data_IF_420607290463
#
_entry.id   IF_420607290463
#
_cell.length_a   1.000
_cell.length_b   1.000
_cell.length_c   1.000
_cell.angle_alpha   90.00
_cell.angle_beta   90.00
_cell.angle_gamma   90.00
#
_symmetry.space_group_name_H-M   'P 1'
#
loop_
_entity.id
_entity.type
_entity.pdbx_description
1 polymer ?
#
# COMPACT_ATOMS: atom_id res chain seq x y z
N UNK A 1 8.56 -6.03 -3.61
CA UNK A 1 9.65 -5.12 -3.04
C UNK A 1 9.65 -5.35 -1.24
N UNK A 2 8.92 -5.80 -0.89
CA UNK A 2 8.81 -6.29 0.58
C UNK A 2 9.74 -6.93 1.12
N UNK A 3 10.30 -8.02 0.26
CA UNK A 3 11.63 -9.13 0.57
C UNK A 3 13.13 -8.11 0.54
N UNK A 4 13.31 -7.70 -0.82
CA UNK A 4 14.57 -6.95 -0.85
C UNK A 4 14.18 -5.65 0.47
N UNK A 5 13.47 -4.81 0.64
CA UNK A 5 13.92 -3.81 1.49
C UNK A 5 13.53 -4.37 3.17
N UNK A 6 13.10 -5.32 3.56
CA UNK A 6 13.72 -6.09 4.68
C UNK A 6 15.12 -6.99 4.76
N UNK A 7 15.81 -7.49 3.58
CA UNK A 7 17.31 -7.53 3.86
C UNK A 7 18.06 -6.40 4.15
N UNK A 8 17.48 -4.86 3.99
CA UNK A 8 17.82 -3.92 3.76
C UNK A 8 17.86 -3.19 5.46
N UNK A 9 17.00 -3.66 6.35
CA UNK A 9 16.51 -3.65 7.30
C UNK A 9 15.24 -2.31 6.90
N UNK A 10 15.00 -2.44 5.78
CA UNK A 10 13.36 -1.19 6.06
C UNK A 10 12.09 -1.89 6.38
N UNK A 11 11.35 -1.64 7.29
CA UNK A 11 10.22 -2.06 7.54
C UNK A 11 8.89 -2.02 6.55
N UNK A 12 8.87 -3.05 5.71
CA UNK A 12 7.94 -2.93 5.04
C UNK A 12 6.44 -4.16 5.29
N UNK A 13 5.22 -3.76 4.50
CA UNK A 13 4.39 -4.36 4.26
C UNK A 13 3.38 -4.48 3.04
N UNK A 14 2.91 -5.74 3.03
CA UNK A 14 2.02 -5.76 1.76
C UNK A 14 0.76 -5.19 1.99
N UNK A 15 -0.17 -4.39 1.62
CA UNK A 15 -1.34 -3.94 0.95
C UNK A 15 -1.99 -4.34 -0.35
N UNK A 16 -3.43 -5.15 0.29
CA UNK A 16 -4.22 -5.78 -0.61
C UNK A 16 -5.52 -4.63 -1.13
N UNK A 17 -5.85 -4.55 -2.29
CA UNK A 17 -7.03 -3.49 -2.57
C UNK A 17 -7.02 -3.80 -4.14
N UNK A 18 -7.75 -2.77 -4.94
CA UNK A 18 -8.12 -2.69 -6.58
C UNK A 18 -7.27 -1.59 -6.98
N UNK A 19 -6.71 -1.72 -8.43
CA UNK A 19 -6.37 -0.44 -9.16
C UNK A 19 -7.20 -0.53 -10.58
N UNK A 20 -7.99 0.48 -10.67
CA UNK A 20 -8.64 0.09 -12.21
C UNK A 20 -9.77 -0.51 -11.93
N UNK A 21 -10.39 -0.78 -10.84
CA UNK A 21 -11.45 -1.87 -10.83
C UNK A 21 -10.94 -3.78 -10.84
N UNK A 22 -9.57 -3.69 -11.19
CA UNK A 22 -8.77 -4.85 -10.91
C UNK A 22 -7.76 -5.35 -9.87
N UNK A 23 -8.00 -6.35 -9.14
CA UNK A 23 -7.79 -7.30 -7.63
C UNK A 23 -6.34 -6.64 -7.70
N UNK A 24 -5.26 -5.77 -7.20
CA UNK A 24 -4.01 -5.31 -6.59
C UNK A 24 -3.46 -5.08 -5.66
N UNK A 25 -2.66 -5.21 -5.37
CA UNK A 25 -1.01 -5.32 -3.93
C UNK A 25 -0.25 -4.70 -3.94
N UNK A 26 -0.21 -3.72 -3.33
CA UNK A 26 1.13 -3.05 -2.88
C UNK A 26 2.10 -2.58 -2.04
N UNK A 27 2.93 -2.14 -1.62
CA UNK A 27 4.12 -1.90 -0.41
C UNK A 27 3.62 -0.63 0.14
N UNK A 28 3.22 -0.93 1.58
CA UNK A 28 3.95 0.29 2.49
C UNK A 28 5.32 0.65 3.14
N UNK A 29 5.80 1.63 3.32
CA UNK A 29 7.08 1.06 3.57
C UNK A 29 7.12 2.20 5.10
N UNK A 30 7.95 2.18 6.44
CA UNK A 30 7.96 2.74 7.45
C UNK A 30 9.24 3.86 7.18
N UNK A 31 9.32 5.10 7.38
CA UNK A 31 10.14 5.79 7.31
C UNK A 31 10.08 6.86 7.96
N UNK A 32 11.08 7.46 9.31
CA UNK A 32 11.28 8.80 9.84
C UNK A 32 10.04 8.57 11.17
N UNK A 33 9.76 7.25 11.76
CA UNK A 33 8.49 6.76 12.21
C UNK A 33 7.04 7.07 11.93
N UNK A 34 6.91 7.34 10.58
CA UNK A 34 5.41 7.27 9.75
C UNK A 34 5.48 6.27 8.61
N UNK A 35 4.57 5.91 8.03
CA UNK A 35 3.86 4.68 7.36
C UNK A 35 3.80 5.36 5.51
N UNK A 36 4.35 4.99 4.79
CA UNK A 36 4.12 5.70 3.29
C UNK A 36 3.09 4.69 2.44
N UNK A 37 2.84 4.99 1.83
CA UNK A 37 2.30 4.19 -0.03
C UNK A 37 3.31 4.14 -0.77
N UNK A 38 3.93 2.87 -1.40
CA UNK A 38 4.80 2.81 -2.10
C UNK A 38 4.46 1.74 -2.84
N UNK A 39 3.93 2.04 -4.29
CA UNK A 39 3.39 1.41 -5.66
C UNK A 39 4.39 1.44 -6.61
N UNK A 40 5.20 0.61 -6.87
CA UNK A 40 6.34 0.76 -7.98
C UNK A 40 5.58 0.22 -9.03
N UNK A 41 4.49 -0.73 -9.08
CA UNK A 41 4.15 -1.49 -10.39
C UNK A 41 4.72 -0.75 -11.78
N UNK A 42 4.55 0.53 -11.54
CA UNK A 42 4.35 1.26 -13.04
C UNK A 42 5.94 2.29 -13.02
N UNK A 43 6.50 1.79 -12.18
CA UNK A 43 8.01 2.76 -12.23
C UNK A 43 8.96 1.93 -12.87
N UNK A 44 8.78 1.12 -14.29
CA UNK A 44 9.65 0.12 -14.32
C UNK A 44 9.56 0.52 -16.03
N UNK A 45 9.28 1.83 -16.81
CA UNK A 45 9.09 2.21 -17.89
C UNK A 45 10.44 2.90 -18.28
N UNK A 46 10.87 3.34 -19.34
CA UNK A 46 12.06 4.14 -19.39
C UNK A 46 12.26 5.38 -19.07
N UNK A 47 11.19 6.23 -18.69
CA UNK A 47 11.05 7.06 -18.19
C UNK A 47 10.49 6.71 -16.59
N UNK A 48 11.55 7.19 -15.64
CA UNK A 48 10.80 6.58 -14.79
C UNK A 48 9.94 7.57 -13.72
N UNK A 49 8.90 6.88 -13.35
CA UNK A 49 7.63 7.45 -12.85
C UNK A 49 7.81 6.96 -11.34
N UNK A 50 7.53 8.00 -10.34
CA UNK A 50 7.21 8.20 -8.87
C UNK A 50 6.12 8.79 -8.26
N UNK A 51 5.10 8.72 -8.95
CA UNK A 51 3.79 9.32 -8.54
C UNK A 51 3.09 8.44 -7.63
N UNK A 52 3.86 7.56 -7.47
CA UNK A 52 2.96 6.32 -6.41
C UNK A 52 4.16 6.55 -5.13
N UNK A 53 5.53 7.06 -5.18
CA UNK A 53 6.63 6.63 -4.58
C UNK A 53 6.33 7.73 -3.17
N UNK A 54 6.20 7.12 -1.72
CA UNK A 54 6.04 7.47 -0.33
C UNK A 54 5.38 8.39 -0.67
N UNK A 55 3.70 7.73 -0.92
CA UNK A 55 2.83 8.76 -0.75
C UNK A 55 1.48 8.60 0.37
N UNK A 56 0.26 9.72 0.47
CA UNK A 56 -0.47 9.67 1.60
C UNK A 56 -1.65 8.60 1.24
N UNK A 57 -2.33 7.95 2.09
CA UNK A 57 -3.78 7.27 1.93
C UNK A 57 -4.53 8.67 1.04
N UNK A 58 -4.46 9.53 0.93
CA UNK A 58 -5.30 10.50 0.70
C UNK A 58 -4.75 10.93 -1.07
N UNK A 59 -3.98 10.53 -1.23
CA UNK A 59 -3.19 10.47 -2.96
C UNK A 59 -3.64 8.84 -3.81
N UNK A 60 -2.93 8.37 -2.55
CA UNK A 60 -3.10 7.12 -3.24
C UNK A 60 -4.86 6.28 -3.58
N UNK A 61 -5.39 7.14 -2.83
CA UNK A 61 -7.12 6.45 -3.42
C UNK A 61 -7.17 7.06 -3.97
N UNK A 62 -7.34 8.00 -4.88
CA UNK A 62 -7.32 8.50 -6.48
C UNK A 62 -7.60 7.57 -7.09
N UNK A 63 -6.71 6.35 -7.06
CA UNK A 63 -6.44 5.54 -8.70
C UNK A 63 -6.89 4.01 -7.52
N UNK A 64 -6.87 4.08 -6.36
CA UNK A 64 -6.41 2.32 -5.55
C UNK A 64 -8.04 2.52 -4.56
N UNK A 65 -8.26 1.52 -4.38
CA UNK A 65 -9.14 0.79 -3.47
C UNK A 65 -8.46 0.36 -2.81
N UNK A 66 -8.34 0.52 -1.26
CA UNK A 66 -7.67 -0.44 -0.23
C UNK A 66 -8.79 -1.31 -0.03
N UNK A 67 -8.72 -2.85 0.63
CA UNK A 67 -9.27 -3.51 1.43
C UNK A 67 -8.95 -3.33 2.73
N UNK A 68 -10.63 -3.78 3.24
CA UNK A 68 -10.61 -3.35 4.94
C UNK A 68 -9.82 -4.19 5.33
N UNK A 69 -9.54 -3.64 6.92
CA UNK A 69 -8.58 -4.64 7.31
C UNK A 69 -9.84 -5.64 8.04
N UNK A 70 -8.39 -6.25 8.46
CA UNK A 70 -9.68 -8.43 8.79
C UNK A 70 -9.85 -7.48 10.19
N UNK A 71 -9.73 -6.65 11.20
CA UNK A 71 -9.94 -7.27 12.34
C UNK A 71 -11.52 -5.89 12.40
N UNK A 72 -11.64 -5.37 11.20
CA UNK A 72 -13.11 -4.27 11.51
C UNK A 72 -13.72 -5.38 10.21
N UNK A 73 -14.15 -6.41 10.47
CA UNK A 73 -14.77 -7.01 9.82
C UNK A 73 -15.56 -8.48 10.53
N UNK A 74 -16.94 -8.57 10.24
CA UNK A 74 -17.39 -10.32 11.00
C UNK A 74 -17.21 -11.50 10.51
N UNK A 75 -17.15 -12.36 11.00
CA UNK A 75 -16.76 -13.56 10.53
C UNK A 75 -17.53 -13.79 8.84
N UNK A 76 -18.74 -13.36 9.06
CA UNK A 76 -19.28 -13.60 7.58
C UNK A 76 -18.94 -12.28 6.64
N UNK A 77 -18.60 -11.19 6.97
CA UNK A 77 -17.87 -10.42 6.04
C UNK A 77 -16.63 -10.77 5.47
N UNK A 78 -15.33 -11.78 6.47
CA UNK A 78 -14.51 -11.88 6.32
C UNK A 78 -14.72 -12.97 5.26
N UNK A 79 -15.54 -14.19 5.14
CA UNK A 79 -16.16 -15.32 4.22
C UNK A 79 -16.47 -14.53 2.63
N UNK A 80 -17.20 -13.60 3.20
CA UNK A 80 -17.58 -12.69 1.78
C UNK A 80 -16.19 -12.09 0.73
N UNK A 81 -15.42 -11.67 1.94
CA UNK A 81 -14.27 -10.77 1.13
C UNK A 81 -13.32 -11.39 0.35
N UNK A 82 -13.49 -12.70 0.10
CA UNK A 82 -12.65 -13.65 -0.83
C UNK A 82 -11.20 -13.67 -0.51
N UNK A 83 -10.99 -13.16 0.16
CA UNK A 83 -9.18 -13.00 0.40
C UNK A 83 -8.43 -11.71 0.38
N UNK A 84 -9.43 -10.79 -0.47
CA UNK A 84 -9.05 -9.12 -0.30
C UNK A 84 -10.07 -8.48 1.14
N UNK A 85 -8.63 -8.79 2.36
CA UNK A 85 -8.26 -8.42 3.17
C UNK A 85 -7.28 -8.02 4.01
N UNK A 86 -6.56 -6.65 4.54
CA UNK A 86 -5.46 -6.84 5.16
C UNK A 86 -5.81 -7.07 6.70
N UNK A 87 -4.06 -7.62 6.97
CA UNK A 87 -4.45 -8.50 8.54
C UNK A 87 -3.46 -7.30 9.38
N UNK A 88 -2.57 -6.38 8.64
CA UNK A 88 -1.87 -4.88 8.82
C UNK A 88 -2.39 -3.79 7.64
N UNK A 89 -3.04 -2.87 8.39
CA UNK A 89 -2.82 -1.41 7.42
C UNK A 89 -2.82 -0.44 7.95
N UNK A 90 -1.82 -0.03 7.99
CA UNK A 90 -1.32 1.38 8.82
C UNK A 90 -2.06 2.77 8.05
N UNK A 91 -2.20 3.63 9.04
CA UNK A 91 -2.46 4.71 8.58
C UNK A 91 -1.33 5.41 7.56
N UNK A 92 -1.40 6.27 6.41
CA UNK A 92 -0.35 6.86 5.84
C UNK A 92 -0.99 8.48 5.60
N UNK A 93 -0.21 9.09 5.93
CA UNK A 93 -0.77 10.71 6.50
C UNK A 93 -0.09 11.60 6.30
N UNK A 94 1.50 10.99 6.45
CA UNK A 94 2.72 11.61 6.45
C UNK A 94 2.97 12.47 5.28
N UNK A 95 3.79 13.75 4.97
CA UNK A 95 4.05 13.94 3.57
C UNK A 95 5.74 14.31 4.03
N UNK A 96 6.58 14.45 4.85
CA UNK A 96 7.34 14.63 4.78
C UNK A 96 8.68 14.23 4.15
N UNK A 97 8.40 12.69 3.62
CA UNK A 97 9.37 11.98 2.47
C UNK A 97 8.80 11.67 1.65
N UNK A 98 7.85 12.66 1.45
CA UNK A 98 6.97 12.61 -0.08
C UNK A 98 8.05 12.28 -0.86
N UNK A 99 7.95 11.82 -2.48
CA UNK A 99 8.27 12.14 -3.33
C UNK A 99 7.40 13.20 -4.50
N UNK A 100 8.45 14.33 -4.43
CA UNK A 100 7.60 15.24 -5.08
C UNK A 100 8.73 15.63 -6.18
#
# INVERSE_FOLDING_TARGET
MELLSSYLGLQTALIRGSSGGVGHMWNVVYLSGTWYNLDLTWSDGNQPIYNYFNITDQVLKQTHEVAPAASTLTAAQLTAANSQVNLFLPSCTATAENYI
#
